data_IF_393763772888
#
_entry.id   IF_393763772888
#
_cell.length_a   1.000
_cell.length_b   1.000
_cell.length_c   1.000
_cell.angle_alpha   90.00
_cell.angle_beta   90.00
_cell.angle_gamma   90.00
#
_symmetry.space_group_name_H-M   'P 1'
#
loop_
_entity.id
_entity.type
_entity.pdbx_description
1 polymer ?
#
# COMPACT_ATOMS: atom_id res chain seq x y z
N UNK A 1 -0.43 11.33 7.40
CA UNK A 1 -1.22 10.32 6.39
C UNK A 1 -1.24 8.93 6.99
N UNK A 2 -0.40 8.30 7.59
CA UNK A 2 -0.96 7.44 8.28
C UNK A 2 -1.10 7.02 9.57
N UNK A 3 -0.77 8.07 10.53
CA UNK A 3 -1.49 8.04 11.68
C UNK A 3 -2.77 8.43 11.79
N UNK A 4 -3.61 9.03 11.23
CA UNK A 4 -4.97 9.68 10.93
C UNK A 4 -5.21 8.58 10.16
N UNK A 5 -4.97 8.07 9.42
CA UNK A 5 -5.63 6.58 8.68
C UNK A 5 -5.91 6.30 9.56
N UNK A 6 -5.30 5.17 10.30
CA UNK A 6 -5.36 4.34 10.98
C UNK A 6 -6.86 4.25 12.14
N UNK A 7 -6.80 5.56 12.33
CA UNK A 7 -8.19 6.01 12.90
C UNK A 7 -9.27 6.19 11.82
N UNK A 8 -8.91 7.21 10.25
CA UNK A 8 -9.92 6.94 9.90
C UNK A 8 -10.49 5.31 8.89
N UNK A 9 -9.47 4.71 8.61
CA UNK A 9 -9.74 3.16 8.23
C UNK A 9 -10.58 2.20 9.23
N UNK A 10 -10.41 2.37 10.88
CA UNK A 10 -10.87 1.46 11.60
C UNK A 10 -11.72 1.79 11.68
N UNK A 11 -12.41 3.44 11.72
CA UNK A 11 -13.73 3.89 11.87
C UNK A 11 -14.61 3.60 11.26
N UNK A 12 -14.32 3.45 10.09
CA UNK A 12 -14.86 3.61 8.69
C UNK A 12 -15.24 1.94 8.79
N UNK A 13 -14.35 0.94 9.11
CA UNK A 13 -14.70 -0.50 9.07
C UNK A 13 -15.61 -1.05 9.71
N UNK A 14 -15.74 -0.03 11.59
CA UNK A 14 -16.17 -0.33 12.45
C UNK A 14 -17.55 0.53 11.79
N UNK A 15 -18.01 1.29 11.48
CA UNK A 15 -19.30 2.10 11.04
C UNK A 15 -19.56 1.03 9.92
N UNK A 16 -19.25 0.15 9.12
CA UNK A 16 -19.61 -0.49 7.58
C UNK A 16 -19.96 -2.17 8.28
N UNK A 17 -19.08 -2.49 9.52
CA UNK A 17 -19.27 -3.79 10.06
C UNK A 17 -18.67 -4.48 8.98
N UNK A 18 -17.85 -3.77 8.43
CA UNK A 18 -17.04 -4.96 7.27
C UNK A 18 -15.26 -4.70 7.72
N UNK A 19 -14.49 -5.56 7.63
CA UNK A 19 -13.09 -5.39 7.90
C UNK A 19 -12.58 -5.22 6.49
N UNK A 20 -11.79 -4.16 6.39
CA UNK A 20 -11.39 -3.55 5.00
C UNK A 20 -11.58 -4.15 3.46
N UNK A 21 -13.09 -2.73 3.66
CA UNK A 21 -14.15 -2.40 2.52
C UNK A 21 -13.64 -1.89 1.55
N UNK A 22 -13.65 -2.10 -0.16
CA UNK A 22 -12.84 -1.75 -0.79
C UNK A 22 -13.50 -0.10 -1.32
N UNK A 23 -14.42 0.56 -0.02
CA UNK A 23 -14.21 1.75 -0.72
C UNK A 23 -13.25 2.54 0.77
N UNK A 24 -13.04 1.53 1.47
CA UNK A 24 -12.03 2.50 2.73
C UNK A 24 -10.90 2.34 1.37
N UNK A 25 -9.99 3.47 0.92
CA UNK A 25 -9.08 4.16 0.10
C UNK A 25 -8.07 4.82 0.26
N UNK A 26 -7.57 5.09 1.91
CA UNK A 26 -6.99 6.07 2.58
C UNK A 26 -5.74 5.01 2.95
N UNK A 27 -5.51 4.45 3.13
CA UNK A 27 -4.76 3.16 3.25
C UNK A 27 -4.10 2.84 1.65
N UNK A 28 -5.00 2.63 0.80
CA UNK A 28 -4.19 2.36 -0.64
C UNK A 28 -3.64 4.04 -0.84
N UNK A 29 -4.01 4.71 -0.86
CA UNK A 29 -3.17 6.25 -1.30
C UNK A 29 -2.26 6.54 -0.32
N UNK A 30 -2.11 5.74 1.19
CA UNK A 30 -0.85 5.91 1.87
C UNK A 30 0.20 5.00 1.13
N UNK A 31 0.06 3.96 0.70
CA UNK A 31 0.79 3.09 0.04
C UNK A 31 1.35 3.23 -1.02
N UNK A 32 0.47 4.10 -2.06
CA UNK A 32 1.14 4.34 -3.33
C UNK A 32 1.74 5.81 -3.05
N UNK A 33 1.72 6.62 -2.54
CA UNK A 33 2.38 7.79 -1.73
C UNK A 33 3.75 7.35 -1.55
N UNK A 34 3.57 6.00 -0.95
CA UNK A 34 5.23 5.32 -0.62
C UNK A 34 5.96 4.61 -1.24
N UNK A 35 5.47 4.41 -2.07
CA UNK A 35 5.76 3.60 -3.37
C UNK A 35 6.84 4.52 -4.26
N UNK A 36 6.66 6.04 -3.76
CA UNK A 36 6.86 6.99 -5.25
C UNK A 36 8.44 7.59 -4.38
N UNK A 37 8.61 6.76 -2.75
CA UNK A 37 9.05 7.89 -2.25
C UNK A 37 11.06 7.75 -2.45
N UNK A 38 11.49 9.10 -2.81
CA UNK A 38 12.08 9.39 -3.53
C UNK A 38 12.68 8.41 -4.89
N UNK A 39 11.43 8.40 -5.66
CA UNK A 39 11.49 8.29 -7.15
C UNK A 39 10.94 9.61 -8.03
N UNK A 40 11.93 9.86 -9.04
CA UNK A 40 11.78 10.71 -9.93
C UNK A 40 10.49 10.63 -10.71
N UNK A 41 8.98 11.40 -10.68
CA UNK A 41 8.27 10.90 -11.31
C UNK A 41 8.32 11.39 -12.37
N UNK A 42 7.84 10.45 -13.56
CA UNK A 42 7.29 10.77 -14.99
C UNK A 42 6.68 9.35 -15.39
N UNK A 43 5.36 10.06 -16.26
CA UNK A 43 4.71 8.90 -16.66
C UNK A 43 4.56 7.33 -16.99
N UNK A 44 6.04 7.16 -16.74
CA UNK A 44 6.68 6.27 -17.02
C UNK A 44 6.69 5.37 -15.73
N UNK A 45 7.60 6.25 -14.60
CA UNK A 45 7.53 5.74 -13.15
C UNK A 45 6.47 5.96 -12.81
N UNK A 46 5.61 6.24 -12.66
CA UNK A 46 4.26 6.56 -12.08
C UNK A 46 2.86 5.74 -12.30
N UNK A 47 3.33 5.16 -13.62
CA UNK A 47 2.62 3.93 -14.42
C UNK A 47 3.44 2.19 -13.82
N UNK A 48 4.37 1.99 -13.34
CA UNK A 48 5.10 0.95 -13.18
C UNK A 48 4.97 1.31 -11.70
N UNK A 49 5.25 2.06 -10.65
CA UNK A 49 4.80 2.30 -9.55
C UNK A 49 3.33 1.44 -9.43
N UNK A 50 2.62 1.98 -9.91
CA UNK A 50 1.18 1.85 -10.29
C UNK A 50 0.72 0.32 -10.05
N UNK A 51 0.96 -0.05 -10.92
CA UNK A 51 1.47 -1.62 -11.58
C UNK A 51 1.45 -2.48 -10.46
N UNK A 52 3.52 -2.37 -9.91
CA UNK A 52 3.95 -2.75 -8.76
C UNK A 52 3.16 -2.39 -7.17
N UNK A 53 2.67 -1.47 -6.84
CA UNK A 53 2.31 -1.57 -6.05
C UNK A 53 0.68 -2.28 -6.02
N UNK A 54 -0.29 -2.31 -6.49
CA UNK A 54 -1.47 -3.16 -7.12
C UNK A 54 -1.07 -4.75 -7.20
N UNK A 55 -0.08 -5.18 -7.33
CA UNK A 55 0.63 -6.39 -7.59
C UNK A 55 0.95 -6.87 -6.16
N UNK A 56 1.28 -6.05 -5.65
CA UNK A 56 1.45 -6.74 -4.14
C UNK A 56 0.72 -6.47 -2.89
N UNK A 57 -0.22 -5.35 -3.21
CA UNK A 57 -1.30 -5.62 -2.32
C UNK A 57 -2.61 -6.20 -3.07
N UNK A 58 -2.30 -6.91 -4.17
CA UNK A 58 -3.46 -7.49 -4.68
C UNK A 58 -3.41 -9.01 -4.14
N UNK A 59 -1.66 -9.42 -4.02
CA UNK A 59 -1.48 -10.82 -4.26
C UNK A 59 -1.35 -11.16 -2.74
N UNK A 60 -1.31 -10.25 -1.44
CA UNK A 60 -0.72 -9.97 -0.34
C UNK A 60 0.61 -11.18 -0.11
N UNK A 61 1.09 -11.13 -0.92
CA UNK A 61 2.73 -11.67 -0.49
C UNK A 61 3.42 -11.79 0.90
N UNK A 62 4.05 -12.41 1.62
CA UNK A 62 4.82 -12.20 2.61
C UNK A 62 5.31 -11.30 2.99
N UNK A 63 5.54 -10.18 3.82
CA UNK A 63 5.01 -10.56 5.11
C UNK A 63 3.23 -9.88 5.05
N UNK A 64 2.86 -9.21 4.03
CA UNK A 64 1.73 -8.74 3.91
C UNK A 64 0.27 -9.40 4.59
N UNK A 65 -0.19 -10.74 3.41
CA UNK A 65 -1.15 -11.76 4.25
C UNK A 65 -1.45 -12.20 5.67
N UNK A 66 -0.28 -12.44 6.35
CA UNK A 66 0.08 -12.62 7.74
C UNK A 66 -0.65 -10.87 8.32
N UNK A 67 -0.42 -10.08 7.94
CA UNK A 67 -0.46 -8.97 8.74
C UNK A 67 -2.13 -8.54 8.65
N UNK A 68 -2.69 -8.59 7.32
CA UNK A 68 -4.27 -8.67 6.90
C UNK A 68 -4.70 -9.56 7.65
N UNK A 69 -4.59 -10.80 8.10
CA UNK A 69 -5.19 -12.14 8.78
C UNK A 69 -4.88 -11.96 10.06
N UNK A 70 -4.02 -11.52 10.99
CA UNK A 70 -3.80 -11.17 11.92
C UNK A 70 -3.96 -10.01 12.87
N UNK A 71 -3.83 -8.96 12.09
CA UNK A 71 -3.76 -7.22 12.59
C UNK A 71 -5.50 -7.01 12.65
N UNK A 72 -6.47 -6.60 13.46
CA UNK A 72 -7.79 -6.48 13.29
C UNK A 72 -7.71 -4.92 13.53
N UNK A 73 -8.43 -4.52 12.78
CA UNK A 73 -8.67 -2.92 12.46
C UNK A 73 -7.68 -2.09 12.00
N UNK A 74 -8.40 -0.88 12.34
CA UNK A 74 -7.55 0.08 11.31
C UNK A 74 -5.78 0.31 10.87
N UNK A 75 -5.09 -0.40 12.02
CA UNK A 75 -3.78 -0.89 12.44
C UNK A 75 -3.57 -1.91 11.15
N UNK A 76 -4.52 -2.54 10.90
CA UNK A 76 -4.25 -3.55 10.31
C UNK A 76 -4.79 -3.38 8.65
N UNK A 77 -5.44 -2.66 8.36
CA UNK A 77 -5.55 -1.99 6.94
C UNK A 77 -4.79 -1.09 6.56
N UNK A 78 -4.49 -0.38 7.31
CA UNK A 78 -3.01 0.47 7.46
C UNK A 78 -1.64 0.21 6.39
N UNK A 79 -1.61 -1.17 7.57
CA UNK A 79 -0.33 -1.58 7.60
C UNK A 79 0.19 -2.99 6.60
N UNK A 80 -1.07 -3.38 5.82
CA UNK A 80 -1.02 -4.34 4.92
C UNK A 80 -0.48 -3.18 3.69
N UNK A 81 -0.95 -2.42 3.44
CA UNK A 81 -0.91 -1.55 2.28
C UNK A 81 0.69 -0.63 2.42
N UNK A 82 0.82 -0.25 3.40
CA UNK A 82 2.13 0.12 3.67
C UNK A 82 3.20 -0.66 3.61
N UNK A 83 2.99 -2.02 3.80
CA UNK A 83 4.07 -2.85 3.35
C UNK A 83 3.95 -3.02 1.62
N UNK A 84 3.22 -3.09 1.36
CA UNK A 84 2.99 -3.08 0.19
C UNK A 84 3.86 -2.01 -0.81
N UNK A 85 3.30 -1.03 -0.06
CA UNK A 85 4.08 0.29 -0.63
C UNK A 85 5.28 0.52 -0.75
N UNK A 86 5.98 -0.32 0.58
CA UNK A 86 7.41 -0.43 0.39
C UNK A 86 8.15 -1.52 -0.45
N UNK A 87 7.60 -2.86 -0.78
CA UNK A 87 7.87 -4.05 -1.52
C UNK A 87 7.64 -3.74 -3.05
N UNK A 88 6.75 -2.31 -3.27
CA UNK A 88 6.75 -1.73 -4.43
C UNK A 88 7.96 -0.63 -4.83
N UNK A 89 8.13 0.35 -3.84
CA UNK A 89 9.31 1.22 -3.60
C UNK A 89 10.78 0.68 -4.21
N UNK A 90 11.02 -0.74 -3.11
CA UNK A 90 12.25 -1.37 -3.77
C UNK A 90 12.31 -1.82 -4.65
N UNK A 91 11.30 -2.93 -5.49
CA UNK A 91 10.96 -3.48 -7.02
C UNK A 91 11.01 -2.23 -7.81
N UNK A 92 10.55 -0.90 -8.01
CA UNK A 92 10.32 -0.15 -8.60
C UNK A 92 12.37 0.86 -9.02
N UNK A 93 12.79 1.13 -7.46
CA UNK A 93 13.77 0.79 -7.25
C UNK A 93 14.76 0.14 -8.64
N UNK A 94 14.64 -1.01 -7.85
CA UNK A 94 15.45 -2.08 -8.77
C UNK A 94 15.19 -2.23 -10.15
N UNK A 95 14.22 -2.00 -10.51
CA UNK A 95 14.08 -1.98 -12.00
C UNK A 95 14.89 -0.49 -12.24
N UNK A 96 14.57 0.72 -12.12
CA UNK A 96 15.36 1.78 -12.36
C UNK A 96 16.60 1.69 -12.40
N UNK A 97 17.47 0.76 -11.47
CA UNK A 97 19.06 0.73 -11.34
C UNK A 97 19.27 -0.36 -12.42
N UNK A 98 18.44 -1.79 -12.56
CA UNK A 98 18.59 -2.63 -13.58
C UNK A 98 18.54 -2.10 -15.12
N UNK A 99 17.73 -1.05 -15.59
CA UNK A 99 17.79 -0.61 -16.49
C UNK A 99 18.50 0.28 -17.15
N UNK A 100 18.41 1.25 -16.15
CA UNK A 100 18.92 2.51 -16.06
C UNK A 100 17.91 3.71 -16.95
N UNK A 101 16.74 3.25 -16.81
CA UNK A 101 15.66 4.06 -16.79
C UNK A 101 15.48 5.59 -16.10
#
# INVERSE_FOLDING_TARGET
ASVVGIYLCGKTADDMQVHDHGSIVWDEVAGILLTFLWIPLSPLTVLLGFVLFRFFDILKPWPIKPIDKYLAGGLGIMLDDVVAGVMACVSLHAVLLLTGL
#
